data_IF_020309461054
#
_entry.id   IF_020309461054
#
_cell.length_a   1.000
_cell.length_b   1.000
_cell.length_c   1.000
_cell.angle_alpha   90.00
_cell.angle_beta   90.00
_cell.angle_gamma   90.00
#
_symmetry.space_group_name_H-M   'P 1'
#
loop_
_entity.id
_entity.type
_entity.pdbx_description
1 polymer ?
#
# COMPACT_ATOMS: atom_id res chain seq x y z
N UNK A 1 -21.24 -45.42 -6.27
CA UNK A 1 -22.48 -45.21 -7.38
C UNK A 1 -23.92 -43.97 -6.75
N UNK A 2 -24.18 -43.38 -7.55
CA UNK A 2 -24.60 -42.80 -7.87
C UNK A 2 -26.24 -42.84 -7.18
N UNK A 3 -26.97 -42.47 -6.17
CA UNK A 3 -28.06 -43.06 -5.37
C UNK A 3 -29.02 -41.94 -5.58
N UNK A 4 -29.05 -41.13 -6.58
CA UNK A 4 -30.37 -40.33 -6.87
C UNK A 4 -30.41 -39.73 -8.12
N UNK A 5 -31.45 -39.34 -8.83
CA UNK A 5 -31.45 -39.46 -10.33
C UNK A 5 -31.10 -37.65 -10.62
N UNK A 6 -30.83 -37.72 -11.75
CA UNK A 6 -29.83 -36.72 -12.40
C UNK A 6 -28.53 -36.57 -11.83
N UNK A 7 -28.01 -37.34 -10.94
CA UNK A 7 -26.32 -36.99 -10.33
C UNK A 7 -25.68 -36.92 -11.16
N UNK A 8 -25.29 -37.33 -12.27
CA UNK A 8 -24.25 -37.15 -13.58
C UNK A 8 -24.67 -35.14 -14.35
N UNK A 9 -25.97 -34.73 -13.33
CA UNK A 9 -26.46 -33.57 -13.78
C UNK A 9 -25.31 -32.64 -13.06
N UNK A 10 -24.13 -31.95 -13.93
CA UNK A 10 -23.19 -30.84 -13.26
C UNK A 10 -23.34 -29.96 -12.49
N UNK A 11 -24.88 -29.38 -13.07
CA UNK A 11 -25.46 -28.34 -12.15
C UNK A 11 -26.36 -28.22 -10.97
N UNK A 12 -26.43 -29.65 -10.60
CA UNK A 12 -27.09 -30.39 -10.07
C UNK A 12 -26.16 -31.32 -8.79
N UNK A 13 -24.86 -30.93 -9.00
CA UNK A 13 -23.70 -31.74 -8.03
C UNK A 13 -23.03 -30.62 -7.47
N UNK A 14 -22.69 -30.67 -6.50
CA UNK A 14 -22.09 -30.10 -5.26
C UNK A 14 -20.69 -29.46 -5.89
N UNK A 15 -19.65 -28.72 -5.93
CA UNK A 15 -18.61 -27.85 -6.41
C UNK A 15 -17.71 -28.30 -4.88
N UNK A 16 -16.78 -29.10 -5.49
CA UNK A 16 -15.50 -28.96 -4.30
C UNK A 16 -14.71 -27.55 -4.33
N UNK A 17 -14.12 -26.91 -3.36
CA UNK A 17 -13.41 -26.28 -2.99
C UNK A 17 -12.33 -26.47 -1.71
N UNK A 18 -11.27 -25.91 -2.32
CA UNK A 18 -9.75 -26.39 -0.81
C UNK A 18 -10.31 -24.97 0.29
N UNK A 19 -9.86 -25.86 1.30
CA UNK A 19 -10.50 -25.11 2.45
C UNK A 19 -8.82 -25.46 3.24
N UNK A 20 -8.65 -25.17 4.25
CA UNK A 20 -6.71 -24.99 4.98
C UNK A 20 -6.52 -27.11 5.50
N UNK A 21 -5.36 -27.53 5.30
CA UNK A 21 -5.17 -28.40 5.28
C UNK A 21 -5.40 -29.48 4.77
N UNK A 22 -5.29 -29.14 3.63
CA UNK A 22 -6.06 -30.07 2.08
C UNK A 22 -7.33 -31.20 2.20
N UNK A 23 -8.06 -29.91 3.06
CA UNK A 23 -9.59 -30.57 3.14
C UNK A 23 -10.35 -29.76 2.30
N UNK A 24 -11.48 -30.14 1.61
CA UNK A 24 -12.67 -29.48 1.11
C UNK A 24 -13.95 -29.45 1.52
N UNK A 25 -14.29 -28.18 1.29
CA UNK A 25 -15.94 -28.19 1.51
C UNK A 25 -17.11 -28.31 0.15
N UNK A 26 -18.02 -28.71 0.52
CA UNK A 26 -18.95 -28.54 -0.67
C UNK A 26 -19.81 -27.32 -0.29
N UNK A 27 -20.24 -26.58 -2.04
CA UNK A 27 -20.94 -25.12 -1.63
C UNK A 27 -21.54 -25.89 -3.49
N UNK A 28 -22.96 -25.31 -3.51
CA UNK A 28 -23.47 -25.03 -4.43
C UNK A 28 -22.57 -25.08 -5.96
N UNK A 29 -23.33 -25.73 -7.13
CA UNK A 29 -22.25 -25.35 -8.36
C UNK A 29 -22.51 -24.67 -8.67
N UNK A 30 -22.90 -23.42 -8.77
CA UNK A 30 -23.15 -22.00 -9.26
C UNK A 30 -22.20 -21.11 -8.18
N UNK A 31 -22.15 -21.68 -6.65
CA UNK A 31 -21.13 -20.70 -6.10
C UNK A 31 -19.84 -20.59 -6.06
N UNK A 32 -19.13 -19.63 -5.66
CA UNK A 32 -17.56 -19.83 -5.90
C UNK A 32 -16.88 -20.29 -4.67
N UNK A 33 -15.57 -20.36 -4.90
CA UNK A 33 -14.71 -20.52 -4.18
C UNK A 33 -13.63 -19.63 -3.97
N UNK A 34 -13.19 -19.45 -2.99
CA UNK A 34 -12.46 -18.38 -2.65
C UNK A 34 -10.78 -18.67 -2.11
N UNK A 35 -9.46 -17.56 -2.23
CA UNK A 35 -8.48 -17.54 -1.52
C UNK A 35 -8.71 -16.06 -1.08
N UNK A 36 -7.98 -15.72 0.35
CA UNK A 36 -7.86 -14.78 0.88
C UNK A 36 -6.69 -14.14 2.02
N UNK A 37 -6.07 -13.26 2.03
CA UNK A 37 -5.30 -12.75 2.61
C UNK A 37 -5.47 -12.72 3.73
N UNK A 38 -5.20 -12.99 5.18
CA UNK A 38 -5.23 -12.59 6.59
C UNK A 38 -4.39 -11.11 7.20
N UNK A 39 -4.99 -10.59 8.08
CA UNK A 39 -4.52 -9.67 8.41
C UNK A 39 -2.56 -9.41 8.86
N UNK A 40 -1.84 -10.14 8.23
CA UNK A 40 -1.05 -10.93 8.69
C UNK A 40 -0.08 -11.24 7.44
N UNK A 41 -0.97 -11.02 6.53
CA UNK A 41 -0.87 -12.08 5.01
C UNK A 41 -0.27 -13.33 4.50
N UNK A 42 -1.14 -13.62 5.40
CA UNK A 42 -1.28 -14.98 5.66
C UNK A 42 -2.33 -15.40 4.79
N UNK A 43 -1.81 -17.00 4.21
CA UNK A 43 -3.43 -16.94 3.02
C UNK A 43 -4.51 -18.03 3.61
N UNK A 44 -5.57 -17.76 3.56
CA UNK A 44 -6.60 -18.86 3.90
C UNK A 44 -7.32 -19.25 2.57
N UNK A 45 -8.59 -20.35 2.63
CA UNK A 45 -9.46 -20.86 1.50
C UNK A 45 -10.70 -20.90 1.97
N UNK A 46 -11.80 -21.21 1.42
CA UNK A 46 -12.92 -21.40 1.75
C UNK A 46 -13.90 -21.54 0.05
N UNK A 47 -15.58 -22.00 1.02
CA UNK A 47 -16.56 -21.90 -0.06
C UNK A 47 -17.23 -21.12 -0.39
N UNK A 48 -17.91 -21.11 -0.98
CA UNK A 48 -18.91 -19.52 -1.41
C UNK A 48 -18.26 -18.07 -1.58
N UNK A 49 -19.09 -16.96 -2.14
CA UNK A 49 -18.72 -15.63 -1.71
C UNK A 49 -17.71 -15.52 -0.76
N UNK A 50 -16.93 -14.72 -1.06
CA UNK A 50 -15.28 -14.23 -0.16
C UNK A 50 -16.20 -13.18 0.62
N UNK A 51 -15.90 -12.89 2.04
CA UNK A 51 -16.47 -12.42 2.81
C UNK A 51 -15.51 -10.67 3.24
N UNK A 52 -14.35 -10.79 1.80
CA UNK A 52 -13.11 -9.79 3.03
C UNK A 52 -13.18 -9.26 1.69
N UNK A 53 -12.36 -8.28 1.16
CA UNK A 53 -12.15 -7.47 0.27
C UNK A 53 -10.53 -7.76 0.06
N UNK A 54 -9.93 -8.48 0.59
CA UNK A 54 -8.59 -8.87 0.41
C UNK A 54 -8.58 -10.33 0.05
N UNK A 55 -9.70 -10.61 -1.06
CA UNK A 55 -9.35 -12.26 -1.47
C UNK A 55 -9.89 -11.91 -3.19
N UNK A 56 -9.48 -13.51 -3.21
CA UNK A 56 -9.99 -13.75 -4.97
C UNK A 56 -10.94 -14.93 -5.00
N UNK A 57 -11.99 -14.60 -5.84
CA UNK A 57 -13.07 -15.61 -6.39
C UNK A 57 -12.65 -16.53 -7.94
N UNK A 58 -13.31 -17.75 -7.56
CA UNK A 58 -13.15 -18.74 -8.63
C UNK A 58 -14.03 -19.73 -8.91
N UNK A 59 -14.62 -20.08 -10.15
CA UNK A 59 -15.99 -20.80 -10.33
C UNK A 59 -15.56 -22.22 -10.59
N UNK A 60 -14.12 -22.47 -10.85
CA UNK A 60 -14.33 -24.25 -11.24
C UNK A 60 -13.95 -25.23 -10.16
N UNK A 61 -14.11 -26.27 -10.18
CA UNK A 61 -13.83 -27.35 -8.84
C UNK A 61 -12.91 -27.16 -8.89
N UNK A 62 -12.16 -27.13 -7.51
CA UNK A 62 -11.11 -26.96 -6.25
C UNK A 62 -10.48 -25.79 -7.20
N UNK A 63 -10.59 -24.90 -7.53
CA UNK A 63 -10.10 -23.75 -8.07
C UNK A 63 -8.87 -22.49 -7.70
N UNK A 64 -9.42 -22.50 -6.51
CA UNK A 64 -8.64 -22.38 -5.07
C UNK A 64 -7.31 -22.43 -4.75
N UNK A 65 -6.60 -23.29 -5.53
CA UNK A 65 -5.60 -24.18 -5.37
C UNK A 65 -4.07 -23.26 -5.88
N UNK A 66 -4.65 -21.73 -6.08
CA UNK A 66 -3.15 -20.82 -6.35
C UNK A 66 -2.33 -21.01 -5.07
N UNK A 67 -0.94 -21.11 -5.33
CA UNK A 67 0.08 -20.90 -4.80
C UNK A 67 0.46 -19.52 -4.31
N UNK A 68 0.54 -18.92 -4.92
CA UNK A 68 0.88 -17.45 -4.94
C UNK A 68 -0.40 -16.60 -5.35
N UNK A 69 -1.29 -16.50 -4.02
CA UNK A 69 -2.12 -15.65 -4.88
C UNK A 69 -1.60 -14.19 -4.29
N UNK A 70 -2.32 -13.04 -4.94
CA UNK A 70 -2.09 -11.45 -5.03
C UNK A 70 -1.88 -11.54 -3.36
N UNK A 71 -1.16 -9.94 -3.46
CA UNK A 71 -1.09 -8.98 -1.61
C UNK A 71 -1.90 -8.18 -2.44
N UNK A 72 -2.47 -7.41 -1.43
CA UNK A 72 -3.56 -6.23 -1.69
C UNK A 72 -2.98 -5.35 -1.15
N UNK A 73 -2.64 -3.80 -1.96
CA UNK A 73 -2.14 -2.64 -1.04
C UNK A 73 -3.76 -1.33 -1.58
N UNK A 74 -3.63 -0.23 -0.66
CA UNK A 74 -4.87 0.69 -1.45
C UNK A 74 -4.02 1.34 -2.59
N UNK A 75 -4.55 1.76 -3.64
CA UNK A 75 -4.34 1.99 -4.83
C UNK A 75 -5.17 3.40 -5.01
N UNK A 76 -5.29 3.92 -6.18
CA UNK A 76 -6.07 4.95 -6.47
C UNK A 76 -7.46 5.31 -5.52
N UNK A 77 -7.57 6.66 -5.23
CA UNK A 77 -8.96 6.63 -4.39
C UNK A 77 -8.70 6.11 -2.68
N UNK A 78 -8.00 5.16 -2.49
CA UNK A 78 -7.90 4.30 -1.35
C UNK A 78 -8.42 2.76 -1.44
N UNK A 79 -8.77 2.44 -3.15
CA UNK A 79 -9.36 1.22 -3.67
C UNK A 79 -8.28 0.04 -3.53
N UNK A 80 -8.84 -0.70 -3.19
CA UNK A 80 -8.20 -2.37 -3.05
C UNK A 80 -7.42 -2.42 -4.35
N UNK A 81 -6.77 -2.64 -4.46
CA UNK A 81 -5.62 -2.80 -5.75
C UNK A 81 -4.75 -4.12 -5.62
N UNK A 82 -4.82 -5.17 -6.44
CA UNK A 82 -4.04 -6.72 -6.28
C UNK A 82 -2.30 -6.19 -6.64
N UNK A 83 -1.83 -6.87 -6.22
CA UNK A 83 -0.42 -6.45 -6.02
C UNK A 83 0.52 -8.04 -6.25
N UNK A 84 2.07 -8.31 -6.84
CA UNK A 84 2.58 -9.17 -6.87
C UNK A 84 3.24 -9.27 -6.02
N UNK A 85 3.47 -8.36 -4.89
CA UNK A 85 4.79 -8.50 -3.85
C UNK A 85 3.94 -7.53 -2.48
N UNK A 86 3.86 -8.02 -1.16
CA UNK A 86 3.46 -7.35 -0.32
C UNK A 86 3.63 -6.00 0.33
N UNK A 87 4.94 -5.86 -0.42
CA UNK A 87 5.23 -4.43 -0.27
C UNK A 87 4.45 -3.21 -0.52
N UNK A 88 3.50 -1.98 0.07
CA UNK A 88 2.68 -0.94 -0.68
C UNK A 88 3.18 0.39 -0.20
N UNK A 89 3.34 1.41 -0.70
CA UNK A 89 3.59 3.07 -0.33
C UNK A 89 2.82 3.52 -0.12
N UNK A 90 3.14 4.42 0.62
CA UNK A 90 1.56 5.94 0.99
C UNK A 90 2.98 7.05 1.12
N UNK A 91 2.60 8.02 -0.53
CA UNK A 91 3.38 9.14 -0.63
C UNK A 91 2.60 10.46 -0.15
N UNK A 92 2.67 11.90 0.15
CA UNK A 92 2.00 12.86 0.97
C UNK A 92 2.58 13.59 -0.43
N UNK A 93 1.44 14.00 -1.36
CA UNK A 93 1.34 14.81 -2.06
C UNK A 93 1.45 16.49 -1.75
N UNK A 94 2.21 17.33 -2.21
CA UNK A 94 2.05 18.67 -1.56
C UNK A 94 2.45 19.43 -2.38
N UNK A 95 1.54 20.08 -3.08
CA UNK A 95 2.01 20.79 -4.80
C UNK A 95 2.11 22.30 -4.51
N UNK A 96 1.98 23.43 -4.80
CA UNK A 96 1.52 24.83 -4.79
C UNK A 96 1.68 25.50 -6.17
N UNK A 97 0.41 26.13 -6.70
CA UNK A 97 0.04 26.78 -7.57
C UNK A 97 -0.62 27.83 -7.01
N UNK A 98 -1.84 28.46 -8.31
CA UNK A 98 -2.57 29.29 -7.36
C UNK A 98 -3.60 28.67 -6.35
N UNK A 99 -3.60 27.51 -5.86
CA UNK A 99 -4.09 26.26 -5.11
C UNK A 99 -3.25 25.59 -4.61
N UNK A 100 -3.33 25.60 -3.00
CA UNK A 100 -2.66 24.47 -2.29
C UNK A 100 -3.14 23.27 -2.72
N UNK A 101 -2.61 22.07 -3.30
CA UNK A 101 -3.19 20.68 -3.43
C UNK A 101 -2.33 20.06 -1.74
N UNK A 102 -3.31 19.03 -1.49
CA UNK A 102 -2.47 17.99 -0.11
C UNK A 102 -3.16 16.57 -0.31
N UNK A 103 -2.97 15.73 -0.96
CA UNK A 103 -3.50 14.64 -1.45
C UNK A 103 -2.53 13.59 -1.19
N UNK A 104 -3.33 12.37 -0.60
CA UNK A 104 -2.16 10.74 -0.76
C UNK A 104 -2.39 10.04 -1.84
N UNK A 105 -1.25 9.64 -2.58
CA UNK A 105 -1.08 8.92 -3.22
C UNK A 105 -0.58 6.90 -2.61
N UNK A 106 -1.12 6.12 -3.57
CA UNK A 106 -1.47 4.84 -3.09
C UNK A 106 -0.70 4.01 -3.59
N UNK A 107 0.35 2.96 -3.67
CA UNK A 107 0.23 1.86 -4.65
C UNK A 107 0.94 0.65 -4.29
N UNK A 108 1.05 -0.48 -5.01
CA UNK A 108 2.12 -1.72 -5.29
C UNK A 108 3.51 -1.11 -5.04
N UNK A 109 4.39 -1.66 -4.12
CA UNK A 109 5.82 -1.58 -4.43
C UNK A 109 6.51 -0.84 -3.07
N UNK A 110 7.48 -0.46 -3.30
CA UNK A 110 8.39 0.49 -2.51
C UNK A 110 8.37 1.72 -3.14
N UNK A 111 8.41 2.65 -2.10
CA UNK A 111 8.77 4.18 -2.67
C UNK A 111 9.25 4.74 -3.73
N UNK A 112 8.11 4.79 -4.64
CA UNK A 112 9.44 5.66 -6.28
C UNK A 112 10.59 6.29 -5.70
N UNK A 113 11.43 6.55 -6.59
CA UNK A 113 12.77 7.43 -6.89
C UNK A 113 12.72 8.13 -7.95
N UNK A 114 11.46 7.93 -9.14
CA UNK A 114 11.30 8.37 -10.23
C UNK A 114 10.51 9.93 -10.58
N UNK A 115 10.03 10.06 -12.03
CA UNK A 115 8.88 10.43 -12.15
C UNK A 115 8.02 10.23 -12.08
N UNK A 116 6.80 10.22 -11.60
CA UNK A 116 5.03 9.56 -11.63
C UNK A 116 4.35 10.84 -12.10
N UNK A 117 3.56 9.98 -13.13
CA UNK A 117 2.49 11.24 -13.98
C UNK A 117 1.08 10.39 -12.84
N UNK A 118 0.86 11.46 -12.37
CA UNK A 118 -0.51 12.07 -11.30
C UNK A 118 -1.56 12.63 -12.16
N UNK A 119 -1.44 13.18 -13.21
CA UNK A 119 -2.49 13.86 -13.63
C UNK A 119 -3.71 12.87 -14.26
N UNK A 120 -3.71 12.07 -14.51
CA UNK A 120 -4.70 10.95 -14.81
C UNK A 120 -5.67 11.02 -12.84
N UNK A 121 -4.92 10.65 -11.87
CA UNK A 121 -5.50 11.07 -10.97
C UNK A 121 -5.79 11.93 -9.76
N UNK A 122 -5.34 12.98 -10.10
CA UNK A 122 -5.37 14.03 -9.60
C UNK A 122 -6.17 15.25 -10.88
N UNK A 123 -7.45 15.44 -10.54
CA UNK A 123 -7.79 16.74 -10.88
C UNK A 123 -7.68 18.19 -10.66
N UNK A 124 -7.30 18.75 -11.30
CA UNK A 124 -7.29 20.67 -11.40
C UNK A 124 -7.40 21.25 -12.10
N UNK A 125 -7.92 22.36 -12.28
CA UNK A 125 -8.06 23.64 -13.36
C UNK A 125 -6.84 24.30 -13.25
N UNK A 126 -6.29 24.47 -12.87
CA UNK A 126 -4.71 25.14 -13.02
C UNK A 126 -3.63 24.58 -13.33
N UNK A 127 -3.38 24.82 -14.58
CA UNK A 127 -2.87 24.51 -15.63
C UNK A 127 -1.34 23.88 -15.19
N UNK A 128 -0.60 25.15 -14.43
CA UNK A 128 0.49 25.00 -13.98
C UNK A 128 0.47 23.87 -13.22
N UNK A 129 -0.15 23.79 -12.10
CA UNK A 129 -0.67 22.38 -11.21
C UNK A 129 -0.70 21.29 -12.16
N UNK A 130 -1.37 21.42 -13.27
CA UNK A 130 -1.62 19.96 -14.18
C UNK A 130 -0.08 19.54 -15.05
N UNK A 131 0.60 20.53 -15.10
CA UNK A 131 2.24 20.17 -15.70
C UNK A 131 2.98 19.72 -14.82
N UNK A 132 2.56 20.29 -13.37
CA UNK A 132 3.65 19.88 -12.23
C UNK A 132 3.53 17.88 -12.28
N UNK A 133 1.98 17.77 -12.17
CA UNK A 133 1.75 16.91 -11.70
C UNK A 133 1.89 15.16 -12.52
N UNK A 134 2.47 16.26 -13.67
CA UNK A 134 2.77 14.78 -15.08
C UNK A 134 3.91 14.35 -14.91
N UNK A 135 5.22 15.12 -14.23
CA UNK A 135 6.41 14.89 -13.74
C UNK A 135 7.26 15.25 -12.12
N UNK A 136 5.56 14.70 -11.76
CA UNK A 136 6.23 14.79 -10.42
C UNK A 136 7.20 14.17 -9.95
N UNK A 137 8.15 14.61 -9.24
CA UNK A 137 9.81 13.90 -8.73
C UNK A 137 8.89 12.89 -7.37
N UNK A 138 8.85 12.53 -7.43
CA UNK A 138 8.66 11.35 -6.02
C UNK A 138 10.24 11.39 -4.87
N UNK A 139 11.64 11.66 -5.43
CA UNK A 139 12.50 11.43 -4.86
C UNK A 139 12.24 12.36 -3.84
N UNK A 140 11.51 13.35 -4.46
CA UNK A 140 11.15 14.89 -3.22
C UNK A 140 9.78 14.59 -2.12
N UNK A 141 9.33 13.94 -2.27
CA UNK A 141 8.57 13.83 -1.77
C UNK A 141 8.32 12.63 -0.07
N UNK A 142 7.52 13.42 0.65
CA UNK A 142 7.79 11.81 2.20
C UNK A 142 6.84 10.74 1.91
N UNK A 143 7.39 10.19 1.64
CA UNK A 143 6.49 8.52 1.29
C UNK A 143 7.34 7.20 2.77
N UNK A 144 6.27 6.61 2.94
CA UNK A 144 6.38 5.32 3.56
C UNK A 144 6.33 4.10 3.08
N UNK A 145 6.42 3.11 3.47
CA UNK A 145 6.18 1.64 2.78
C UNK A 145 6.29 0.83 3.45
N UNK A 146 5.15 -0.10 3.73
CA UNK A 146 4.61 -1.06 4.29
C UNK A 146 4.49 -2.62 4.07
N UNK A 147 4.80 -3.50 4.93
CA UNK A 147 4.48 -5.04 4.02
C UNK A 147 3.64 -6.28 5.13
N UNK A 148 3.61 -5.76 5.95
CA UNK A 148 3.09 -6.63 7.38
C UNK A 148 1.63 -7.28 7.03
N UNK A 149 1.11 -6.35 6.63
CA UNK A 149 -0.74 -6.70 6.48
C UNK A 149 -0.91 -6.13 4.99
N UNK A 150 -2.35 -6.56 4.80
CA UNK A 150 -2.85 -6.14 3.14
C UNK A 150 -3.01 -4.96 3.70
N UNK A 151 -3.21 -3.75 2.47
CA UNK A 151 -3.71 -2.66 2.55
C UNK A 151 -3.31 -1.38 3.53
N UNK A 152 -2.11 -2.20 4.18
CA UNK A 152 -1.04 -1.51 5.29
C UNK A 152 -1.16 0.00 4.69
N UNK A 153 -0.70 0.54 3.36
CA UNK A 153 -0.61 2.13 3.50
C UNK A 153 -1.53 2.93 3.67
N UNK A 154 -2.12 2.67 5.05
CA UNK A 154 -3.36 3.87 4.71
C UNK A 154 -3.37 4.90 5.69
N UNK A 155 -3.59 6.22 5.45
CA UNK A 155 -3.19 7.41 5.65
C UNK A 155 -2.94 7.26 7.55
N UNK A 156 -3.73 6.79 8.59
CA UNK A 156 -3.07 6.70 9.54
C UNK A 156 -1.97 6.00 9.68
N UNK A 157 -1.49 5.01 8.66
CA UNK A 157 -0.34 4.64 8.85
C UNK A 157 0.88 5.59 7.99
N UNK A 158 0.48 6.33 7.27
CA UNK A 158 1.73 7.59 7.28
C UNK A 158 1.47 8.80 8.28
N UNK A 159 0.97 9.11 9.27
CA UNK A 159 0.48 10.20 10.00
C UNK A 159 1.54 9.76 11.26
N UNK A 160 1.64 8.55 11.29
CA UNK A 160 2.39 7.70 12.74
C UNK A 160 3.41 7.30 12.54
N UNK A 161 3.98 8.02 11.33
CA UNK A 161 5.40 8.00 10.55
C UNK A 161 6.43 8.70 11.07
N UNK A 162 7.33 8.85 11.69
CA UNK A 162 8.96 9.41 11.61
C UNK A 162 9.51 10.06 10.54
N UNK A 163 9.32 11.15 10.09
CA UNK A 163 10.57 11.57 9.14
C UNK A 163 11.64 12.50 9.67
N UNK A 164 12.84 12.40 9.53
CA UNK A 164 13.99 13.26 10.05
C UNK A 164 14.06 14.59 9.39
N UNK A 165 14.33 15.33 10.15
CA UNK A 165 14.19 16.96 9.46
C UNK A 165 15.52 17.10 8.73
N UNK A 166 15.43 17.61 7.33
CA UNK A 166 16.83 17.74 6.65
C UNK A 166 16.93 19.19 6.88
N UNK A 167 18.96 19.70 6.94
CA UNK A 167 18.59 20.89 6.78
C UNK A 167 20.03 21.24 5.68
N UNK A 168 19.94 21.71 4.53
CA UNK A 168 20.79 22.16 3.86
C UNK A 168 21.97 22.96 4.61
N UNK A 169 23.26 22.92 3.46
CA UNK A 169 24.15 24.09 4.73
C UNK A 169 23.88 25.28 4.25
N UNK A 170 22.93 25.81 3.56
CA UNK A 170 23.16 27.43 3.69
C UNK A 170 21.33 27.42 3.77
N UNK A 171 20.57 26.74 4.17
CA UNK A 171 19.06 26.98 4.74
C UNK A 171 19.03 26.75 6.31
N UNK A 172 18.24 28.13 6.67
CA UNK A 172 18.04 28.40 8.55
C UNK A 172 16.77 27.42 8.42
N UNK A 173 15.82 27.64 7.85
CA UNK A 173 14.77 26.44 8.09
C UNK A 173 14.97 25.06 7.45
N UNK A 174 14.94 24.11 8.40
CA UNK A 174 14.87 22.69 8.31
C UNK A 174 13.61 22.02 7.70
N UNK A 175 13.99 21.49 6.65
CA UNK A 175 12.42 20.82 5.89
C UNK A 175 12.58 19.30 6.77
N UNK A 176 11.21 18.74 6.30
CA UNK A 176 10.95 17.18 7.17
C UNK A 176 11.72 16.35 5.72
N UNK A 177 12.27 15.18 6.01
CA UNK A 177 12.90 14.59 5.24
C UNK A 177 11.97 13.75 4.50
N UNK A 178 12.62 12.92 3.48
CA UNK A 178 11.56 12.18 2.33
C UNK A 178 11.14 11.18 2.84
N UNK A 179 12.01 9.92 3.71
CA UNK A 179 11.33 8.96 3.89
C UNK A 179 11.64 8.66 5.15
N UNK A 180 10.82 7.65 5.88
CA UNK A 180 10.73 7.25 7.40
C UNK A 180 11.80 7.08 8.11
N UNK A 181 12.18 7.25 8.91
CA UNK A 181 12.98 7.46 9.95
C UNK A 181 13.39 5.92 10.79
N UNK A 182 14.32 5.09 9.93
CA UNK A 182 14.38 3.60 10.82
C UNK A 182 14.47 3.37 12.18
N UNK A 183 16.28 3.98 12.58
CA UNK A 183 16.56 4.37 13.56
C UNK A 183 17.34 5.15 14.01
N UNK A 184 16.80 6.44 13.59
CA UNK A 184 17.82 7.73 14.29
C UNK A 184 17.72 9.11 12.96
N UNK A 185 17.91 10.11 13.53
CA UNK A 185 18.35 11.22 12.78
C UNK A 185 19.67 11.45 12.97
N UNK A 186 20.87 12.17 11.87
CA UNK A 186 22.09 12.65 12.33
C UNK A 186 22.11 13.89 11.53
N UNK A 187 22.58 15.00 12.67
CA UNK A 187 23.25 16.11 12.60
C UNK A 187 24.55 16.32 12.02
N UNK A 188 24.42 16.81 10.51
CA UNK A 188 25.44 17.19 9.84
C UNK A 188 26.13 18.52 10.02
N UNK A 189 27.63 18.93 10.94
CA UNK A 189 28.04 20.08 11.28
C UNK A 189 28.89 20.40 10.19
N UNK A 190 28.39 21.45 9.30
CA UNK A 190 29.64 21.86 8.97
C UNK A 190 30.61 23.19 9.67
N UNK A 191 32.08 22.47 9.86
CA UNK A 191 32.83 23.33 10.35
C UNK A 191 33.69 24.42 10.20
N UNK A 192 33.39 24.64 9.05
CA UNK A 192 33.47 25.85 8.32
C UNK A 192 32.46 26.93 8.66
N UNK A 193 31.44 26.74 8.76
CA UNK A 193 30.03 27.77 9.16
C UNK A 193 30.53 27.55 10.68
N UNK A 194 30.56 27.00 11.82
CA UNK A 194 30.85 26.99 12.80
C UNK A 194 31.70 28.01 13.46
N UNK A 195 32.28 29.21 13.01
CA UNK A 195 32.68 30.29 13.18
C UNK A 195 32.05 31.16 14.12
N UNK A 196 30.40 31.07 14.13
CA UNK A 196 29.78 32.31 14.56
C UNK A 196 28.60 31.76 15.50
N UNK A 197 28.35 31.00 15.80
CA UNK A 197 27.81 30.56 17.19
C UNK A 197 27.93 29.37 17.80
N UNK A 198 27.69 29.60 19.12
CA UNK A 198 27.39 28.94 20.77
C UNK A 198 26.63 27.51 20.43
N UNK A 199 26.99 26.04 20.43
CA UNK A 199 26.20 24.73 20.63
C UNK A 199 25.51 24.45 21.79
N UNK A 200 23.95 24.61 21.48
CA UNK A 200 23.13 24.02 22.24
C UNK A 200 22.71 22.56 21.70
N UNK A 201 23.23 21.45 22.02
CA UNK A 201 22.35 20.19 22.09
C UNK A 201 21.63 20.00 22.32
N UNK A 202 20.62 20.18 21.36
CA UNK A 202 18.90 19.61 21.70
C UNK A 202 18.54 18.15 20.47
N UNK A 203 18.54 16.95 21.57
CA UNK A 203 18.44 15.86 21.17
C UNK A 203 16.67 15.88 21.29
N UNK A 204 16.38 16.11 19.43
CA UNK A 204 14.79 16.00 19.12
C UNK A 204 14.52 13.99 19.25
N UNK A 205 14.11 13.69 20.51
CA UNK A 205 13.62 12.63 20.41
C UNK A 205 12.11 12.89 20.15
N UNK A 206 11.86 12.45 19.09
CA UNK A 206 9.97 12.40 18.86
C UNK A 206 9.53 11.93 20.62
N UNK A 207 9.12 12.61 21.35
CA UNK A 207 8.18 12.30 22.60
C UNK A 207 6.46 11.48 21.63
N UNK A 208 6.21 10.94 22.70
CA UNK A 208 5.85 9.89 23.14
C UNK A 208 4.23 10.14 22.15
#
# INVERSE_FOLDING_TARGET
>A
MCKEDYCNIEEKVHKHCWIDNNKVCKTPFNDTCYTWRTPTNGVKKGCGKCPFFTCKECNKHRCNNETKPPFYCFGNMASIKECNDSVCYIAKIEEYGDQKIEQYQYDCGRCPSGALDLSPYIQTKDTTLQDKLKKLNMSNMQCAQCSKSPACNADPYFEKQLFCLEKGANKWIPTKGRRVCEGGCFIGVDMREMGKYKLEFIILTSEE
#
